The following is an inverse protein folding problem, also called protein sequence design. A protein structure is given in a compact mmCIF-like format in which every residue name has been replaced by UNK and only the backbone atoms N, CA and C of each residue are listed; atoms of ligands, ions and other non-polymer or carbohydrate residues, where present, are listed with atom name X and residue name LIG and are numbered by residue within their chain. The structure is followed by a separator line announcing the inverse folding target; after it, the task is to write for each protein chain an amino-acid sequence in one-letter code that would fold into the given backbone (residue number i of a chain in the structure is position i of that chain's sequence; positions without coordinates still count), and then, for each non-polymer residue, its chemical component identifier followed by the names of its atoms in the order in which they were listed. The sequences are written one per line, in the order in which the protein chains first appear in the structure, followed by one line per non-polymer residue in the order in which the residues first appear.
data_IF_105332815092
#
_entry.id   IF_105332815092
#
_cell.length_a   1.000
_cell.length_b   1.000
_cell.length_c   1.000
_cell.angle_alpha   90.00
_cell.angle_beta   90.00
_cell.angle_gamma   90.00
#
_symmetry.space_group_name_H-M   'P 1'
#
loop_
_entity.id
_entity.type
_entity.pdbx_description
1 polymer ?
#
# COMPACT_ATOMS: atom_id res chain seq x y z
N UNK A 1 -0.21 -32.28 -20.17
CA UNK A 1 1.02 -31.58 -19.65
C UNK A 1 0.49 -31.11 -18.48
N UNK A 2 0.52 -31.08 -16.72
CA UNK A 2 -0.39 -30.50 -16.15
C UNK A 2 0.74 -28.79 -15.28
N UNK A 3 1.16 -27.76 -15.53
CA UNK A 3 1.36 -26.55 -15.91
C UNK A 3 0.64 -26.37 -14.27
N UNK A 4 2.09 -26.37 -13.62
CA UNK A 4 1.71 -27.08 -11.94
C UNK A 4 1.26 -25.52 -11.13
N UNK A 5 0.56 -25.20 -10.09
CA UNK A 5 0.47 -23.98 -9.00
C UNK A 5 1.95 -23.20 -8.90
N UNK A 6 3.39 -23.62 -8.75
CA UNK A 6 4.35 -22.82 -8.79
C UNK A 6 4.47 -21.50 -9.88
N UNK A 7 3.59 -21.50 -10.99
CA UNK A 7 3.49 -21.00 -11.86
C UNK A 7 2.74 -19.62 -11.47
N UNK A 8 1.40 -20.11 -11.16
CA UNK A 8 0.51 -18.71 -10.73
C UNK A 8 0.90 -18.69 -9.04
N UNK A 9 1.78 -19.18 -8.83
CA UNK A 9 1.97 -18.54 -6.89
C UNK A 9 3.36 -17.70 -7.22
N UNK A 10 3.93 -17.92 -8.81
CA UNK A 10 4.86 -16.60 -9.46
C UNK A 10 3.97 -15.01 -10.25
N UNK A 11 3.31 -15.28 -10.98
CA UNK A 11 2.46 -14.65 -11.47
C UNK A 11 1.18 -13.75 -10.49
N UNK A 12 1.22 -14.04 -9.06
CA UNK A 12 0.69 -13.52 -8.13
C UNK A 12 1.50 -12.79 -7.21
N UNK A 13 3.27 -12.49 -7.80
CA UNK A 13 4.21 -11.83 -7.11
C UNK A 13 4.14 -12.75 -5.95
N UNK A 14 5.34 -13.60 -6.00
CA UNK A 14 5.45 -14.91 -5.19
C UNK A 14 5.95 -14.49 -3.77
N UNK A 15 7.10 -13.35 -4.00
CA UNK A 15 8.20 -12.24 -2.84
C UNK A 15 6.77 -11.48 -2.21
N UNK A 16 7.06 -11.99 -1.02
CA UNK A 16 6.69 -10.71 0.30
C UNK A 16 7.14 -9.70 0.86
N UNK A 17 6.87 -8.51 0.84
CA UNK A 17 7.70 -7.22 1.18
C UNK A 17 7.25 -6.98 2.37
N UNK A 18 7.86 -6.30 3.61
CA UNK A 18 7.79 -5.58 4.58
C UNK A 18 7.71 -4.39 4.17
N UNK A 19 6.42 -3.71 4.39
CA UNK A 19 6.82 -2.12 4.66
C UNK A 19 6.24 -1.62 6.26
N UNK A 20 7.20 -0.41 6.43
CA UNK A 20 6.99 0.09 7.54
C UNK A 20 7.16 1.48 7.53
N UNK A 21 5.61 1.82 7.63
CA UNK A 21 4.69 3.29 8.16
C UNK A 21 4.59 3.55 9.77
N UNK A 22 4.35 4.96 9.55
CA UNK A 22 3.59 5.10 10.88
C UNK A 22 2.00 5.13 10.69
N UNK A 23 0.96 4.43 11.49
CA UNK A 23 -0.10 4.79 11.61
C UNK A 23 -0.61 5.84 10.76
N UNK A 24 -0.52 6.95 11.37
CA UNK A 24 -1.39 8.34 10.44
C UNK A 24 -0.80 8.19 9.02
N UNK A 25 0.31 7.78 8.59
CA UNK A 25 0.73 7.82 6.88
C UNK A 25 -0.28 6.36 6.43
N UNK A 26 -0.22 5.75 7.22
CA UNK A 26 -1.00 4.37 6.39
C UNK A 26 -2.36 4.39 6.20
N UNK A 27 -2.96 5.34 7.18
CA UNK A 27 -4.59 6.01 7.15
C UNK A 27 -4.82 7.05 6.32
N UNK A 28 -3.80 8.30 5.66
CA UNK A 28 -3.33 9.25 5.43
C UNK A 28 -3.57 8.49 3.63
N UNK A 29 -2.59 7.58 3.40
CA UNK A 29 -2.34 6.82 2.34
C UNK A 29 -3.84 6.05 1.82
N UNK A 30 -3.94 5.07 2.45
CA UNK A 30 -5.88 4.51 2.77
C UNK A 30 -6.93 5.65 2.14
N UNK A 31 -7.04 6.62 2.81
CA UNK A 31 -7.82 7.44 2.57
C UNK A 31 -7.74 8.17 0.71
N UNK A 32 -6.48 8.47 0.35
CA UNK A 32 -5.98 9.04 -0.49
C UNK A 32 -6.24 7.80 -1.83
N UNK A 33 -6.03 6.70 -1.64
CA UNK A 33 -6.38 5.35 -2.16
C UNK A 33 -8.12 5.54 -2.46
N UNK A 34 -8.83 5.46 -1.56
CA UNK A 34 -9.99 5.71 -1.09
C UNK A 34 -10.81 6.27 -2.22
N UNK A 35 -10.23 7.80 -2.27
CA UNK A 35 -11.01 9.21 -2.65
C UNK A 35 -10.71 8.90 -4.60
N UNK A 36 -9.79 8.13 -4.82
CA UNK A 36 -9.96 7.97 -6.10
C UNK A 36 -11.03 7.90 -6.85
N UNK A 37 -11.45 8.39 -8.07
CA UNK A 37 -12.86 8.37 -8.90
C UNK A 37 -12.56 7.14 -10.10
N UNK A 38 -13.34 6.68 -9.84
CA UNK A 38 -13.46 5.59 -11.44
C UNK A 38 -12.79 5.57 -12.42
N UNK A 39 -12.63 6.77 -13.07
CA UNK A 39 -11.87 7.68 -13.97
C UNK A 39 -10.10 7.73 -14.03
N UNK A 40 -10.38 7.74 -12.69
CA UNK A 40 -8.67 7.72 -11.91
C UNK A 40 -8.00 6.50 -11.57
N UNK A 41 -9.13 5.58 -11.21
CA UNK A 41 -8.75 4.29 -11.27
C UNK A 41 -8.19 3.58 -12.78
N UNK A 42 -9.31 3.87 -13.56
CA UNK A 42 -8.95 3.29 -14.99
C UNK A 42 -7.81 3.75 -15.86
N UNK A 43 -7.58 5.51 -15.77
CA UNK A 43 -6.08 5.74 -15.54
C UNK A 43 -5.12 5.61 -15.33
N UNK A 44 -5.29 4.53 -13.86
CA UNK A 44 -4.08 3.57 -13.18
C UNK A 44 -3.65 2.40 -13.92
N UNK A 45 -4.91 1.96 -14.74
CA UNK A 45 -4.95 0.45 -15.72
C UNK A 45 -5.70 -0.65 -14.38
N UNK A 46 -6.51 0.25 -13.66
CA UNK A 46 -6.94 -0.75 -11.74
C UNK A 46 -8.39 -1.00 -12.26
N UNK A 47 -8.41 -2.34 -11.69
CA UNK A 47 -10.19 -2.26 -10.93
C UNK A 47 -10.32 -1.98 -9.75
N UNK A 48 -11.97 -1.72 -9.74
CA UNK A 48 -12.51 -1.36 -8.11
C UNK A 48 -11.69 -2.63 -7.29
N UNK A 49 -11.53 -4.14 -8.08
CA UNK A 49 -11.07 -5.16 -7.46
C UNK A 49 -9.42 -5.14 -6.83
N UNK A 50 -9.25 -4.30 -7.18
CA UNK A 50 -7.55 -3.88 -7.13
C UNK A 50 -7.33 -3.18 -6.39
N UNK A 51 -8.07 -1.82 -6.50
CA UNK A 51 -8.45 -1.10 -4.71
C UNK A 51 -8.73 -1.52 -3.52
N UNK A 52 -9.58 -2.69 -4.18
CA UNK A 52 -10.65 -2.91 -2.32
C UNK A 52 -9.11 -3.77 -2.30
N UNK A 53 -8.17 -4.57 -3.35
CA UNK A 53 -7.60 -5.64 -2.62
C UNK A 53 -6.20 -4.92 -1.93
N UNK A 54 -5.89 -3.49 -2.51
CA UNK A 54 -5.23 -2.93 -1.51
C UNK A 54 -5.08 -1.97 -0.05
N UNK A 55 -6.43 -2.03 -0.21
CA UNK A 55 -7.30 -1.35 1.06
C UNK A 55 -7.37 -2.76 1.99
N UNK A 56 -7.55 -3.77 2.02
CA UNK A 56 -7.53 -4.77 2.58
C UNK A 56 -6.10 -5.19 3.20
N UNK A 57 -4.93 -4.53 2.38
CA UNK A 57 -3.81 -5.10 3.23
C UNK A 57 -3.51 -3.69 4.72
N UNK A 58 -3.93 -2.82 4.40
CA UNK A 58 -4.38 -1.50 5.58
C UNK A 58 -4.93 -1.92 6.31
N UNK A 59 -5.93 -2.33 6.03
CA UNK A 59 -6.91 -2.79 7.10
C UNK A 59 -6.17 -4.13 7.86
N UNK A 60 -5.67 -4.82 7.40
CA UNK A 60 -5.45 -5.58 8.23
C UNK A 60 -3.71 -5.52 9.17
N UNK A 61 -3.34 -4.12 8.62
CA UNK A 61 -2.62 -3.57 10.10
C UNK A 61 -2.88 -3.10 11.05
N UNK A 62 -4.48 -2.47 11.09
CA UNK A 62 -5.58 -2.43 12.27
C UNK A 62 -5.60 -2.90 13.16
N UNK A 63 -5.00 -4.64 12.77
CA UNK A 63 -5.03 -4.95 14.09
C UNK A 63 -4.02 -4.91 15.29
N UNK A 64 -2.82 -4.53 14.46
CA UNK A 64 -1.67 -4.35 15.08
C UNK A 64 -1.86 -2.58 15.49
N UNK A 65 -2.30 -1.79 15.60
CA UNK A 65 -2.61 -0.77 16.49
C UNK A 65 -3.76 -0.55 17.35
N UNK A 66 -4.60 -2.06 17.08
CA UNK A 66 -5.80 -2.01 17.66
C UNK A 66 -5.51 -1.84 19.27
N UNK A 67 -4.46 -2.59 20.31
CA UNK A 67 -3.41 -2.57 21.52
C UNK A 67 -2.86 -1.37 21.51
N UNK A 68 -2.81 -0.04 20.80
CA UNK A 68 -2.16 0.51 20.94
C UNK A 68 -2.12 1.86 21.63
N UNK A 69 -1.81 2.16 23.00
CA UNK A 69 -2.19 4.06 23.21
C UNK A 69 -2.33 4.91 22.51
N UNK A 70 -3.49 5.69 22.35
CA UNK A 70 -3.83 6.74 21.55
C UNK A 70 -2.27 7.79 21.25
N UNK A 71 -1.67 8.02 22.27
CA UNK A 71 -0.55 9.14 22.35
C UNK A 71 0.27 8.42 21.38
N UNK A 72 0.44 7.67 21.27
CA UNK A 72 1.60 6.70 20.40
C UNK A 72 1.38 6.18 19.24
N UNK A 73 -0.01 6.38 18.85
CA UNK A 73 -0.29 5.51 17.95
C UNK A 73 0.18 6.06 16.58
N UNK A 74 -0.46 7.66 16.76
CA UNK A 74 -0.12 8.23 15.29
C UNK A 74 1.43 7.99 15.01
N UNK A 75 2.73 7.97 15.44
CA UNK A 75 3.98 7.76 14.89
C UNK A 75 4.03 6.22 14.71
N UNK A 76 3.86 5.27 15.58
CA UNK A 76 3.80 3.91 16.19
C UNK A 76 3.73 3.48 14.49
N UNK A 77 5.24 2.94 14.26
CA UNK A 77 5.86 2.20 13.17
C UNK A 77 5.10 0.60 12.77
N UNK A 78 3.75 0.69 11.97
CA UNK A 78 3.35 -0.82 11.46
C UNK A 78 3.87 -1.29 10.59
N UNK A 79 4.10 -2.38 10.48
CA UNK A 79 3.93 -3.83 9.16
C UNK A 79 3.28 -3.99 8.26
N UNK A 80 3.28 -3.47 7.20
CA UNK A 80 2.82 -4.36 6.24
C UNK A 80 3.15 -5.08 5.50
N UNK A 81 2.81 -6.34 5.33
CA UNK A 81 3.33 -7.64 4.19
C UNK A 81 2.14 -7.43 2.86
N UNK A 82 2.62 -7.36 1.86
CA UNK A 82 2.23 -7.19 1.00
C UNK A 82 2.95 -7.73 -0.48
N UNK A 83 2.53 -8.25 -1.46
CA UNK A 83 3.08 -8.91 -2.82
C UNK A 83 3.72 -7.73 -3.27
N UNK A 84 5.22 -8.16 -3.86
CA UNK A 84 5.77 -7.07 -4.93
C UNK A 84 5.04 -6.48 -5.51
N UNK A 85 4.16 -7.10 -6.14
CA UNK A 85 3.06 -6.60 -7.57
C UNK A 85 2.42 -5.50 -6.86
N UNK A 86 2.07 -5.34 -5.35
CA UNK A 86 0.78 -4.57 -5.13
C UNK A 86 1.85 -3.36 -4.46
N UNK A 87 3.14 -3.42 -3.96
CA UNK A 87 4.04 -2.99 -4.03
C UNK A 87 4.34 -1.61 -5.06
N UNK A 88 4.71 -2.31 -6.17
CA UNK A 88 4.97 -1.21 -7.24
C UNK A 88 4.01 -0.76 -7.69
N UNK A 89 2.53 -1.53 -7.34
CA UNK A 89 1.17 -0.26 -7.81
C UNK A 89 1.18 0.99 -7.15
N UNK A 90 1.58 0.29 -5.33
CA UNK A 90 1.58 1.53 -4.91
C UNK A 90 2.33 2.47 -4.78
N UNK A 91 3.73 2.14 -5.53
CA UNK A 91 4.75 2.92 -5.49
C UNK A 91 4.52 4.03 -6.92
N UNK A 92 3.31 3.15 -7.91
CA UNK A 92 2.94 3.95 -9.10
C UNK A 92 1.80 5.12 -8.90
N UNK A 93 0.89 4.46 -8.46
CA UNK A 93 0.02 5.55 -7.52
C UNK A 93 0.65 6.66 -6.57
N UNK A 94 1.93 6.05 -5.65
CA UNK A 94 2.35 7.32 -5.30
C UNK A 94 2.82 8.38 -5.82
N UNK A 95 3.48 7.85 -6.59
CA UNK A 95 3.84 8.98 -7.61
C UNK A 95 3.16 10.05 -8.11
N UNK A 96 2.06 9.62 -8.65
CA UNK A 96 1.16 9.94 -9.74
C UNK A 96 0.06 10.80 -8.97
N UNK A 97 -0.13 9.89 -7.66
CA UNK A 97 -1.59 10.39 -7.10
C UNK A 97 -2.00 11.07 -5.78
N UNK A 98 -0.93 10.57 -5.53
CA UNK A 98 -0.83 11.17 -4.01
C UNK A 98 -0.58 12.78 -3.53
N UNK A 99 0.77 13.39 -4.83
CA UNK A 99 0.90 15.06 -4.79
C UNK A 99 -0.33 15.86 -4.85
N UNK A 100 -1.70 15.21 -5.60
CA UNK A 100 -3.47 16.08 -5.88
C UNK A 100 -4.00 15.36 -4.95
N UNK A 101 -4.08 14.20 -3.74
CA UNK A 101 -4.75 13.97 -3.08
C UNK A 101 -4.50 14.01 -1.44
N UNK A 102 -3.23 14.26 -1.36
CA UNK A 102 -2.75 14.41 0.42
C UNK A 102 -2.28 15.52 0.11
N UNK A 103 -2.24 16.20 1.47
CA UNK A 103 -1.98 17.75 2.17
C UNK A 103 -0.96 17.68 2.57
N UNK A 104 -0.27 16.57 2.93
CA UNK A 104 0.42 16.39 3.88
C UNK A 104 1.94 16.09 3.07
N UNK A 105 2.68 16.93 2.28
CA UNK A 105 4.14 16.73 2.02
C UNK A 105 4.93 15.71 2.73
N UNK A 106 5.60 15.51 3.89
CA UNK A 106 6.46 15.21 4.46
C UNK A 106 6.07 13.78 4.57
N UNK A 107 4.75 13.48 4.43
CA UNK A 107 3.99 11.96 4.48
C UNK A 107 4.37 11.29 3.08
N UNK A 108 4.25 12.22 1.80
CA UNK A 108 3.86 11.82 1.41
C UNK A 108 5.38 11.47 0.72
N UNK A 109 6.79 12.16 1.21
CA UNK A 109 8.58 11.73 1.21
C UNK A 109 8.55 10.05 2.05
N UNK A 110 7.67 9.97 2.95
CA UNK A 110 8.48 8.66 4.20
C UNK A 110 7.65 7.62 3.20
N UNK A 111 6.25 8.19 2.98
CA UNK A 111 5.99 7.13 1.86
C UNK A 111 6.58 7.03 0.87
N UNK A 112 7.15 7.38 -0.23
CA UNK A 112 7.89 7.18 -1.35
C UNK A 112 9.06 6.37 -0.92
N UNK A 113 9.74 6.89 -0.06
CA UNK A 113 11.39 6.15 0.59
C UNK A 113 11.29 4.84 1.26
N UNK A 114 9.73 4.64 1.69
CA UNK A 114 9.72 3.62 2.37
C UNK A 114 9.37 2.33 1.06
N UNK A 115 8.20 2.74 0.03
CA UNK A 115 8.12 1.71 -1.11
C UNK A 115 9.17 2.22 -1.95
N UNK A 116 10.20 2.20 -2.01
CA UNK A 116 11.61 2.66 -2.68
C UNK A 116 12.87 1.60 -2.19
N UNK A 117 12.56 1.91 -0.84
CA UNK A 117 13.64 0.82 -0.21
C UNK A 117 12.66 -0.82 0.14
N UNK A 118 11.47 -0.56 -0.07
CA UNK A 118 10.85 -1.87 0.12
C UNK A 118 11.14 -2.92 -1.54
N UNK A 119 10.96 -1.84 -2.59
CA UNK A 119 11.19 -2.44 -3.82
C UNK A 119 12.63 -3.06 -4.47
N UNK A 120 13.53 -1.84 -3.80
CA UNK A 120 14.83 -2.70 -3.99
C UNK A 120 16.04 -3.78 -3.43
N UNK A 121 14.76 -4.43 -2.31
CA UNK A 121 15.48 -5.71 -1.27
C UNK A 121 14.85 -6.97 -2.18
#
# INVERSE_FOLDING_TARGET
MKRGPLRRWRERGGRNVRLLLPFDDIMEFAFALLSLSPTELEGLGWTFADRKRLLDHFLRSGKAAQGVAPDRLGTMPIALNLPQRDVDRLQYFARRELPKAASNAGMIDRVLAALDRASHR
#
